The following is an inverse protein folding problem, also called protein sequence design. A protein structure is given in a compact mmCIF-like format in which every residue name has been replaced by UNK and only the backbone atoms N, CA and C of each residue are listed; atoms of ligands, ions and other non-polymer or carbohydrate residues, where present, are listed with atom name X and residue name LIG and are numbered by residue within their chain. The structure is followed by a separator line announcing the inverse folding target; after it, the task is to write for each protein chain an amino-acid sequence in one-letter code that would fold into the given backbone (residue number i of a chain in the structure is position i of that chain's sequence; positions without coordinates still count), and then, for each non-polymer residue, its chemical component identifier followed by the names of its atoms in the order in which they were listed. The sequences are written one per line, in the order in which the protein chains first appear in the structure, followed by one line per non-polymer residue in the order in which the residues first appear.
data_IF_380181631654
#
_entry.id   IF_380181631654
#
_cell.length_a   1.000
_cell.length_b   1.000
_cell.length_c   1.000
_cell.angle_alpha   90.00
_cell.angle_beta   90.00
_cell.angle_gamma   90.00
#
_symmetry.space_group_name_H-M   'P 1'
#
loop_
_entity.id
_entity.type
_entity.pdbx_description
1 polymer ?
#
# COMPACT_ATOMS: atom_id res chain seq x y z
N UNK A 1 -28.20 23.92 9.87
CA UNK A 1 -28.58 22.80 10.53
C UNK A 1 -27.87 21.44 10.38
N UNK A 2 -28.36 21.32 8.95
CA UNK A 2 -28.06 19.65 8.15
C UNK A 2 -26.42 19.89 7.42
N UNK A 3 -25.99 20.97 7.38
CA UNK A 3 -24.78 20.69 6.77
C UNK A 3 -23.77 20.40 8.23
N UNK A 4 -23.57 21.22 9.19
CA UNK A 4 -23.25 20.57 10.50
C UNK A 4 -23.16 19.22 11.08
N UNK A 5 -24.49 18.47 11.49
CA UNK A 5 -24.52 17.55 11.80
C UNK A 5 -24.12 16.10 10.72
N UNK A 6 -24.06 16.70 9.79
CA UNK A 6 -23.31 16.16 8.42
C UNK A 6 -21.74 16.10 8.55
N UNK A 7 -20.89 17.00 8.39
CA UNK A 7 -19.49 17.03 8.92
C UNK A 7 -19.23 16.71 9.88
N UNK A 8 -20.08 16.66 11.42
CA UNK A 8 -19.33 15.66 12.52
C UNK A 8 -19.46 14.43 12.19
N UNK A 9 -20.72 13.68 11.93
CA UNK A 9 -20.96 12.38 11.42
C UNK A 9 -20.02 11.97 10.72
N UNK A 10 -19.21 12.55 9.62
CA UNK A 10 -18.16 12.42 8.36
C UNK A 10 -17.29 11.85 9.06
N UNK A 11 -16.65 13.48 10.16
CA UNK A 11 -14.83 13.03 10.93
C UNK A 11 -15.53 12.00 11.85
N UNK A 12 -16.56 11.48 12.60
CA UNK A 12 -16.56 10.41 13.31
C UNK A 12 -16.23 9.15 13.17
N UNK A 13 -17.18 9.22 11.73
CA UNK A 13 -16.71 8.02 10.86
C UNK A 13 -15.10 7.64 10.73
N UNK A 14 -14.14 8.45 10.32
CA UNK A 14 -12.96 8.91 9.92
C UNK A 14 -12.32 8.65 11.09
N UNK A 15 -12.55 9.08 12.02
CA UNK A 15 -11.77 8.87 13.41
C UNK A 15 -12.16 7.14 13.68
N UNK A 16 -12.94 6.71 13.87
CA UNK A 16 -13.20 5.70 13.51
C UNK A 16 -12.74 4.58 13.00
N UNK A 17 -12.77 4.90 11.64
CA UNK A 17 -11.75 4.38 10.36
C UNK A 17 -10.32 4.78 10.58
N UNK A 18 -10.03 5.76 11.45
CA UNK A 18 -8.58 5.50 11.69
C UNK A 18 -7.27 4.86 12.42
N UNK A 19 -8.79 4.75 13.86
CA UNK A 19 -8.71 3.93 14.97
C UNK A 19 -8.46 2.85 14.29
N UNK A 20 -9.33 2.20 13.83
CA UNK A 20 -9.53 0.65 12.85
C UNK A 20 -8.29 0.67 12.52
N UNK A 21 -7.84 1.31 11.20
CA UNK A 21 -6.34 0.96 10.50
C UNK A 21 -5.59 0.87 11.47
N UNK A 22 -4.98 1.82 12.40
CA UNK A 22 -4.12 2.04 13.46
C UNK A 22 -4.52 0.18 14.09
N UNK A 23 -5.30 -0.48 14.37
CA UNK A 23 -5.54 -1.51 15.24
C UNK A 23 -5.52 -2.66 14.62
N UNK A 24 -5.62 -2.45 13.02
CA UNK A 24 -5.34 -3.69 12.18
C UNK A 24 -3.72 -4.12 12.21
N UNK A 25 -2.87 -3.04 12.83
CA UNK A 25 -1.57 -3.32 13.06
C UNK A 25 -1.30 -4.35 13.79
N UNK A 26 -1.82 -4.73 14.97
CA UNK A 26 -1.93 -5.83 15.67
C UNK A 26 -1.40 -7.05 15.36
N UNK A 27 -1.95 -7.21 14.26
CA UNK A 27 -2.32 -8.79 13.77
C UNK A 27 -0.35 -9.28 13.48
N UNK A 28 0.00 -8.45 13.07
CA UNK A 28 1.51 -8.56 13.12
C UNK A 28 2.86 -8.23 14.01
N UNK A 29 1.98 -7.83 15.30
CA UNK A 29 2.84 -8.06 16.77
C UNK A 29 3.22 -9.46 17.22
N UNK A 30 4.07 -8.73 18.01
CA UNK A 30 4.79 -10.40 18.78
C UNK A 30 3.73 -11.25 19.76
N UNK A 31 3.12 -10.44 20.02
CA UNK A 31 1.99 -11.26 21.25
C UNK A 31 0.63 -11.76 20.73
N UNK A 32 0.44 -12.71 21.21
CA UNK A 32 -0.65 -13.75 20.66
C UNK A 32 -2.27 -13.37 20.71
N UNK A 33 -2.13 -12.76 22.09
CA UNK A 33 -3.72 -11.95 22.23
C UNK A 33 -3.59 -10.61 21.22
N UNK A 34 -2.58 -9.64 21.38
CA UNK A 34 -2.65 -8.50 20.28
C UNK A 34 -2.85 -8.97 18.37
N UNK A 35 -2.13 -10.22 18.21
CA UNK A 35 -2.32 -11.02 17.42
C UNK A 35 -3.96 -11.04 16.61
N UNK A 36 -4.88 -11.80 17.77
CA UNK A 36 -5.81 -12.08 17.75
C UNK A 36 -7.05 -10.70 17.90
N UNK A 37 -6.63 -9.81 18.26
CA UNK A 37 -7.22 -8.38 18.24
C UNK A 37 -7.09 -7.94 17.04
N UNK A 38 -5.90 -8.00 16.44
CA UNK A 38 -5.75 -7.41 15.49
C UNK A 38 -6.68 -7.86 13.94
N UNK A 39 -6.42 -9.50 14.26
CA UNK A 39 -7.24 -10.18 12.96
C UNK A 39 -8.64 -9.69 12.89
N UNK A 40 -9.15 -9.37 14.54
CA UNK A 40 -10.44 -9.22 14.79
C UNK A 40 -11.02 -7.81 14.04
N UNK A 41 -9.78 -6.45 14.72
CA UNK A 41 -10.12 -5.44 13.77
C UNK A 41 -10.08 -5.55 12.33
N UNK A 42 -9.04 -6.41 11.76
CA UNK A 42 -9.34 -6.24 10.09
C UNK A 42 -10.71 -6.87 9.50
N UNK A 43 -10.92 -7.93 10.15
CA UNK A 43 -12.23 -8.56 9.93
C UNK A 43 -13.88 -7.32 10.20
N UNK A 44 -13.38 -6.49 11.68
CA UNK A 44 -14.39 -6.02 11.16
C UNK A 44 -14.51 -4.20 10.89
N UNK A 45 -12.96 -3.81 10.10
CA UNK A 45 -12.52 -3.34 9.27
C UNK A 45 -13.38 -3.52 7.63
N UNK A 46 -13.36 -4.29 7.72
CA UNK A 46 -13.65 -4.89 6.07
C UNK A 46 -14.90 -5.25 5.96
N UNK A 47 -15.61 -5.94 7.06
CA UNK A 47 -17.21 -5.22 7.16
C UNK A 47 -17.68 -4.53 7.05
N UNK A 48 -16.89 -3.31 7.92
CA UNK A 48 -17.42 -2.07 8.08
C UNK A 48 -16.92 -1.34 6.48
N UNK A 49 -16.45 -2.10 5.64
CA UNK A 49 -16.28 -1.03 4.17
C UNK A 49 -17.37 -1.85 3.21
N UNK A 50 -18.23 -2.66 3.44
CA UNK A 50 -18.90 -3.17 2.78
C UNK A 50 -20.41 -2.16 3.38
N UNK A 51 -20.60 -2.01 4.46
CA UNK A 51 -21.91 -1.24 5.26
C UNK A 51 -21.16 0.29 4.46
N UNK A 52 -20.05 0.67 4.56
CA UNK A 52 -19.65 2.36 3.61
C UNK A 52 -20.11 2.39 2.45
N UNK A 53 -20.08 1.19 1.93
CA UNK A 53 -19.54 0.96 0.40
C UNK A 53 -21.25 1.05 0.34
N UNK A 54 -21.98 0.47 0.92
CA UNK A 54 -24.01 0.60 0.69
C UNK A 54 -23.98 1.48 1.20
N UNK A 55 -23.58 2.17 2.40
CA UNK A 55 -24.02 3.57 2.53
C UNK A 55 -23.88 4.57 1.73
N UNK A 56 -22.97 4.76 0.70
CA UNK A 56 -22.94 5.18 -0.21
C UNK A 56 -23.57 5.20 -1.66
N UNK A 57 -23.79 3.88 -1.76
CA UNK A 57 -24.26 4.05 -2.77
C UNK A 57 -26.14 4.30 -2.67
N UNK A 58 -26.55 4.43 -1.41
CA UNK A 58 -27.76 4.65 -0.72
C UNK A 58 -27.86 6.95 -0.93
N UNK A 59 -26.74 7.20 -0.26
CA UNK A 59 -26.90 8.65 0.20
C UNK A 59 -26.44 9.37 -1.16
N UNK A 60 -24.99 9.24 -1.84
CA UNK A 60 -24.65 9.79 -2.93
C UNK A 60 -25.50 9.18 -3.73
N UNK A 61 -26.58 9.94 -4.32
CA UNK A 61 -27.15 10.52 -5.65
C UNK A 61 -26.09 10.08 -6.70
N UNK A 62 -25.89 8.91 -7.29
CA UNK A 62 -24.19 8.46 -7.86
C UNK A 62 -23.63 10.25 -8.20
N UNK A 63 -22.84 10.17 -7.72
CA UNK A 63 -21.80 11.61 -8.23
C UNK A 63 -21.04 11.04 -9.11
N UNK A 64 -21.44 11.01 -10.58
CA UNK A 64 -20.99 11.01 -11.77
C UNK A 64 -19.60 10.95 -12.34
N UNK A 65 -18.35 11.32 -11.12
CA UNK A 65 -17.31 11.35 -11.71
C UNK A 65 -16.64 10.44 -13.08
N UNK A 66 -16.94 10.46 -14.04
CA UNK A 66 -16.45 9.74 -14.91
C UNK A 66 -15.23 8.88 -14.69
N UNK A 67 -14.27 9.53 -13.63
CA UNK A 67 -13.21 8.77 -13.08
C UNK A 67 -13.85 7.55 -12.13
N UNK A 68 -14.28 8.34 -11.17
CA UNK A 68 -15.13 7.21 -9.69
C UNK A 68 -15.79 5.92 -10.53
N UNK A 69 -16.05 6.08 -11.58
CA UNK A 69 -17.50 5.07 -12.22
C UNK A 69 -16.10 3.90 -13.11
N UNK A 70 -15.52 4.72 -13.51
CA UNK A 70 -14.29 3.75 -14.59
C UNK A 70 -13.87 2.78 -13.06
N UNK A 71 -13.21 3.22 -12.00
CA UNK A 71 -12.65 2.78 -11.18
C UNK A 71 -13.57 1.57 -10.65
N UNK A 72 -14.69 2.33 -10.27
CA UNK A 72 -15.95 0.87 -10.00
C UNK A 72 -15.78 -0.03 -10.88
N UNK A 73 -16.55 0.21 -12.15
CA UNK A 73 -16.18 -0.66 -13.21
C UNK A 73 -14.99 -1.64 -13.47
N UNK A 74 -13.82 -1.83 -13.40
CA UNK A 74 -12.88 -1.70 -13.81
C UNK A 74 -12.27 -2.59 -12.32
N UNK A 75 -12.50 -2.63 -11.19
CA UNK A 75 -12.63 -3.00 -9.62
C UNK A 75 -13.57 -4.84 -9.98
N UNK A 76 -14.57 -4.21 -10.44
CA UNK A 76 -15.77 -5.25 -10.69
C UNK A 76 -15.10 -6.48 -11.66
N UNK A 77 -14.67 -6.00 -12.78
CA UNK A 77 -14.32 -6.80 -13.34
C UNK A 77 -12.85 -7.67 -12.88
N UNK A 78 -12.00 -6.73 -12.13
CA UNK A 78 -10.82 -7.57 -11.67
C UNK A 78 -11.20 -8.47 -10.72
N UNK A 79 -12.12 -8.04 -9.82
CA UNK A 79 -12.77 -8.91 -8.70
C UNK A 79 -13.21 -10.29 -9.09
N UNK A 80 -14.29 -10.32 -10.45
CA UNK A 80 -14.89 -10.97 -11.17
C UNK A 80 -13.98 -12.10 -11.74
N UNK A 81 -12.43 -11.48 -12.42
CA UNK A 81 -11.85 -12.66 -12.18
C UNK A 81 -11.06 -13.34 -11.36
N UNK A 82 -10.64 -13.09 -10.29
CA UNK A 82 -10.41 -13.62 -8.87
C UNK A 82 -11.53 -14.62 -8.09
N UNK A 83 -12.82 -13.83 -8.39
CA UNK A 83 -13.86 -15.32 -8.49
C UNK A 83 -14.30 -16.49 -9.43
N UNK A 84 -13.62 -16.03 -11.01
CA UNK A 84 -13.47 -17.29 -11.88
C UNK A 84 -12.32 -18.31 -11.53
N UNK A 85 -11.50 -17.34 -10.79
CA UNK A 85 -9.99 -18.10 -10.64
C UNK A 85 -10.39 -19.41 -9.06
N UNK A 86 -10.78 -18.45 -8.40
CA UNK A 86 -11.46 -19.21 -7.22
C UNK A 86 -12.75 -20.28 -7.43
N UNK A 87 -13.47 -20.00 -7.86
CA UNK A 87 -14.08 -21.03 -8.77
C UNK A 87 -13.75 -22.63 -9.32
N UNK A 88 -12.21 -22.31 -9.65
CA UNK A 88 -11.35 -23.64 -10.47
C UNK A 88 -10.35 -23.67 -9.62
N UNK A 89 -10.17 -23.20 -8.03
CA UNK A 89 -9.34 -23.21 -7.07
C UNK A 89 -9.59 -24.21 -6.00
N UNK A 90 -8.76 -24.90 -5.61
CA UNK A 90 -8.81 -25.69 -3.97
C UNK A 90 -7.95 -25.03 -3.17
N UNK A 91 -6.99 -23.94 -3.38
CA UNK A 91 -6.20 -23.19 -2.62
C UNK A 91 -6.38 -22.24 -1.65
N UNK A 92 -7.78 -21.42 -1.88
CA UNK A 92 -8.69 -20.48 -1.25
C UNK A 92 -9.89 -20.68 -0.57
N UNK A 93 -9.70 -20.16 0.67
CA UNK A 93 -11.47 -20.67 1.57
C UNK A 93 -12.82 -19.50 0.77
N UNK A 94 -14.04 -19.73 1.07
CA UNK A 94 -14.49 -18.53 0.83
C UNK A 94 -14.28 -17.27 1.56
N UNK A 95 -14.22 -17.17 2.74
CA UNK A 95 -13.43 -16.34 3.99
C UNK A 95 -12.76 -15.84 3.15
N UNK A 96 -10.96 -16.25 2.37
CA UNK A 96 -10.36 -15.20 1.85
C UNK A 96 -10.92 -14.31 0.54
N UNK A 97 -11.72 -15.19 0.05
CA UNK A 97 -12.23 -14.39 -1.46
C UNK A 97 -13.07 -13.13 -0.74
N UNK A 98 -14.17 -13.69 0.22
CA UNK A 98 -14.90 -12.39 0.81
C UNK A 98 -13.66 -11.18 1.38
N UNK A 99 -12.71 -11.79 1.87
CA UNK A 99 -11.84 -10.55 2.64
C UNK A 99 -10.91 -9.66 1.44
N UNK A 100 -10.83 -10.61 0.26
CA UNK A 100 -10.51 -9.90 -1.07
C UNK A 100 -11.67 -8.73 -1.63
N UNK A 101 -12.82 -9.31 -1.31
CA UNK A 101 -13.92 -8.23 -2.47
C UNK A 101 -14.71 -7.26 -1.10
N UNK A 102 -14.17 -7.40 -0.29
CA UNK A 102 -14.53 -6.23 1.10
C UNK A 102 -13.44 -5.27 1.06
N UNK A 103 -12.41 -5.89 0.48
CA UNK A 103 -10.77 -4.72 -0.09
C UNK A 103 -11.37 -3.81 -0.86
N UNK A 104 -11.62 -4.52 -2.00
CA UNK A 104 -12.09 -3.57 -3.31
C UNK A 104 -13.77 -2.83 -2.97
N UNK A 105 -14.51 -3.40 -2.24
CA UNK A 105 -15.80 -2.27 -1.55
C UNK A 105 -15.09 -1.01 -0.71
N UNK A 106 -13.95 -1.36 -0.17
CA UNK A 106 -13.34 -0.16 0.68
C UNK A 106 -12.79 0.61 -0.44
N UNK A 107 -11.86 0.19 -1.38
CA UNK A 107 -11.01 1.28 -2.59
C UNK A 107 -12.43 1.64 -2.90
N UNK A 108 -13.38 1.21 -3.86
CA UNK A 108 -14.38 1.96 -4.32
C UNK A 108 -15.40 3.07 -3.31
N UNK A 109 -15.39 2.35 -2.08
CA UNK A 109 -15.87 3.72 -1.01
C UNK A 109 -14.76 4.53 -0.78
N UNK A 110 -13.76 4.41 -0.29
CA UNK A 110 -12.28 5.66 -0.23
C UNK A 110 -12.29 6.50 -1.71
N UNK A 111 -12.56 5.33 -2.90
CA UNK A 111 -12.39 6.70 -3.74
C UNK A 111 -13.37 7.67 -4.34
N UNK A 112 -14.82 7.21 -3.61
CA UNK A 112 -15.87 8.02 -3.75
C UNK A 112 -15.89 8.90 -3.16
N UNK A 113 -14.99 8.82 -1.96
CA UNK A 113 -15.57 9.52 -0.96
C UNK A 113 -14.81 11.15 -0.95
N UNK A 114 -15.22 12.44 -0.07
CA UNK A 114 -14.51 13.48 -0.86
C UNK A 114 -13.76 13.98 -0.12
N UNK A 115 -12.57 13.55 -0.04
CA UNK A 115 -11.54 14.04 1.40
C UNK A 115 -11.35 15.63 1.29
N UNK A 116 -11.56 15.95 2.86
CA UNK A 116 -10.37 17.34 3.27
C UNK A 116 -9.59 17.17 4.14
N UNK A 117 -9.30 18.59 4.40
CA UNK A 117 -7.99 18.56 5.27
C UNK A 117 -8.37 17.96 6.72
N UNK A 118 -9.23 18.00 7.20
CA UNK A 118 -10.09 18.01 8.49
C UNK A 118 -9.78 16.15 8.66
N UNK A 119 -10.41 15.57 7.55
CA UNK A 119 -10.20 14.11 7.35
C UNK A 119 -8.56 13.51 8.05
N UNK A 120 -7.56 14.49 6.88
CA UNK A 120 -6.81 14.15 7.32
C UNK A 120 -5.85 14.49 8.44
N UNK A 121 -6.02 15.57 8.77
CA UNK A 121 -5.62 15.96 10.42
C UNK A 121 -5.88 14.95 11.20
N UNK A 122 -6.86 14.20 11.18
CA UNK A 122 -7.53 13.19 12.06
C UNK A 122 -6.29 12.49 12.29
N UNK A 123 -6.48 11.85 11.03
CA UNK A 123 -5.45 10.41 10.78
C UNK A 123 -3.91 10.61 11.31
N UNK A 124 -3.21 12.02 11.14
CA UNK A 124 -2.07 12.39 11.05
C UNK A 124 -1.98 12.45 12.12
N UNK A 125 -3.06 13.33 13.38
CA UNK A 125 -2.32 12.81 14.88
C UNK A 125 -2.65 11.36 15.30
N UNK A 126 -3.42 11.06 14.97
CA UNK A 126 -3.61 9.82 15.92
C UNK A 126 -2.17 8.76 15.41
N UNK A 127 -1.80 9.19 14.26
CA UNK A 127 -0.83 8.08 13.77
C UNK A 127 0.85 9.09 14.54
N UNK A 128 0.29 10.04 14.64
CA UNK A 128 1.98 10.85 15.63
C UNK A 128 1.67 10.29 16.74
N UNK A 129 0.93 9.81 17.54
CA UNK A 129 0.45 9.37 18.39
C UNK A 129 1.55 8.48 19.10
N UNK A 130 0.80 7.46 17.74
CA UNK A 130 1.65 5.85 17.74
C UNK A 130 3.25 6.11 17.40
N UNK A 131 3.43 6.53 16.69
CA UNK A 131 4.77 6.85 15.96
C UNK A 131 5.78 7.61 17.23
N UNK A 132 5.29 8.30 18.43
CA UNK A 132 5.76 8.50 19.25
C UNK A 132 6.61 7.27 20.20
N UNK A 133 5.13 6.82 20.64
CA UNK A 133 5.10 5.65 21.47
C UNK A 133 5.66 4.59 21.01
N UNK A 134 6.72 4.21 19.38
CA UNK A 134 7.33 3.59 18.67
C UNK A 134 9.06 4.18 18.92
N UNK A 135 8.85 5.83 18.84
CA UNK A 135 10.14 6.04 19.09
C UNK A 135 10.99 6.13 20.30
N UNK A 136 9.77 6.25 21.64
CA UNK A 136 10.21 5.84 23.05
C UNK A 136 10.64 4.33 22.95
N UNK A 137 10.31 3.97 22.43
CA UNK A 137 10.30 1.88 22.74
C UNK A 137 11.49 2.40 22.14
N UNK A 138 12.12 2.53 21.22
CA UNK A 138 13.32 2.63 20.05
C UNK A 138 13.97 3.31 21.07
N UNK A 139 14.54 4.31 21.45
CA UNK A 139 15.23 4.85 22.30
C UNK A 139 15.30 4.17 23.61
N UNK A 140 14.43 3.36 24.53
CA UNK A 140 14.30 2.74 25.58
C UNK A 140 15.44 1.48 25.16
N UNK A 141 15.80 0.80 23.59
CA UNK A 141 16.30 -0.55 23.61
C UNK A 141 17.87 0.13 23.10
N UNK A 142 18.57 -0.79 23.48
CA UNK A 142 20.41 -0.72 23.45
C UNK A 142 21.17 -0.30 22.29
N UNK A 143 20.09 0.08 21.04
CA UNK A 143 20.85 0.48 20.01
C UNK A 143 21.31 -0.82 19.56
N UNK A 144 21.45 -1.97 20.09
CA UNK A 144 21.68 -3.37 19.55
C UNK A 144 21.99 -3.69 17.99
N UNK A 145 22.84 -4.13 17.33
CA UNK A 145 23.45 -4.09 16.18
C UNK A 145 22.24 -4.97 15.20
N UNK A 146 21.52 -5.14 15.96
CA UNK A 146 20.20 -6.27 15.32
C UNK A 146 18.88 -4.90 14.58
N UNK A 147 18.30 -5.11 13.46
CA UNK A 147 17.74 -3.80 12.65
C UNK A 147 16.39 -3.85 13.87
N UNK A 148 15.52 -2.89 13.79
CA UNK A 148 14.73 -2.51 14.71
C UNK A 148 13.45 -2.57 14.27
N UNK A 149 12.39 -3.35 15.02
CA UNK A 149 10.92 -4.07 14.61
C UNK A 149 10.07 -3.85 15.48
N UNK A 150 10.63 -3.29 16.51
CA UNK A 150 9.65 -2.33 18.02
C UNK A 150 8.69 -4.09 18.44
N UNK A 151 7.55 -3.88 18.39
CA UNK A 151 6.64 -4.55 19.07
C UNK A 151 6.35 -5.62 18.12
N UNK A 152 6.57 -5.47 16.69
CA UNK A 152 6.27 -6.38 15.67
C UNK A 152 6.78 -7.65 15.15
N UNK A 153 6.34 -8.61 14.44
CA UNK A 153 7.27 -9.95 14.35
C UNK A 153 8.18 -10.04 13.49
N UNK A 154 8.09 -8.79 12.42
CA UNK A 154 8.75 -8.69 11.54
C UNK A 154 9.02 -7.03 10.95
N UNK A 155 10.45 -6.98 11.07
CA UNK A 155 10.96 -4.86 10.76
C UNK A 155 10.27 -4.93 9.13
N UNK A 156 10.46 -5.07 8.26
CA UNK A 156 9.91 -5.00 7.01
C UNK A 156 8.01 -4.28 6.89
N UNK A 157 7.81 -5.05 7.75
CA UNK A 157 6.07 -4.77 8.37
C UNK A 157 6.30 -2.96 9.11
N UNK A 158 6.71 -2.80 9.97
CA UNK A 158 7.06 -1.69 10.63
C UNK A 158 7.99 -0.72 9.63
N UNK A 159 8.31 -1.16 8.72
CA UNK A 159 8.98 -0.14 8.18
C UNK A 159 8.28 0.78 7.00
N UNK A 160 7.16 -0.30 6.30
CA UNK A 160 6.06 -0.16 5.46
C UNK A 160 4.80 0.61 6.31
N UNK A 161 4.51 0.33 7.24
CA UNK A 161 4.18 1.31 8.52
C UNK A 161 4.09 2.72 8.27
N UNK A 162 5.63 2.82 8.74
CA UNK A 162 5.89 4.29 8.56
C UNK A 162 6.11 4.89 7.51
N UNK A 163 6.64 3.69 6.23
CA UNK A 163 6.12 4.87 5.37
C UNK A 163 4.93 5.05 5.02
N UNK A 164 4.00 4.23 5.49
CA UNK A 164 2.31 4.87 4.82
C UNK A 164 2.08 6.16 5.78
N UNK A 165 2.77 6.50 7.34
CA UNK A 165 2.67 7.18 8.05
C UNK A 165 3.36 8.73 7.90
N UNK A 166 4.32 8.63 6.88
CA UNK A 166 5.08 9.73 6.34
C UNK A 166 3.66 10.12 5.61
N UNK A 167 3.14 9.54 4.64
CA UNK A 167 2.45 10.62 3.52
C UNK A 167 1.31 11.06 4.33
N UNK A 168 0.79 11.23 5.31
CA UNK A 168 -0.21 11.58 5.98
C UNK A 168 0.18 12.91 6.71
N UNK A 169 1.49 12.75 7.92
CA UNK A 169 2.11 13.74 8.57
C UNK A 169 2.56 15.03 7.29
N UNK A 170 3.32 14.42 6.17
CA UNK A 170 4.32 15.24 5.25
C UNK A 170 2.78 16.09 4.60
N UNK A 171 1.26 15.49 4.52
CA UNK A 171 0.11 16.09 3.71
C UNK A 171 -0.45 16.80 4.86
N UNK A 172 -0.56 17.23 6.13
CA UNK A 172 -1.09 17.96 6.83
C UNK A 172 -0.03 18.75 6.97
N UNK A 173 1.25 18.83 7.00
CA UNK A 173 1.92 20.16 7.01
C UNK A 173 0.99 21.12 6.57
N UNK A 174 0.95 21.13 5.01
CA UNK A 174 0.33 22.33 4.33
C UNK A 174 -1.05 23.02 5.25
N UNK A 175 -1.36 22.24 5.83
CA UNK A 175 -3.08 22.40 6.79
C UNK A 175 -2.74 22.92 7.83
N UNK A 176 -1.83 22.85 8.40
CA UNK A 176 -1.42 23.01 10.24
C UNK A 176 -1.40 24.39 10.66
N UNK A 177 -1.51 25.15 11.94
CA UNK A 177 -0.84 26.63 11.82
C UNK A 177 0.67 25.80 12.47
N UNK A 178 1.50 27.29 12.48
CA UNK A 178 2.79 27.38 12.53
C UNK A 178 3.93 26.59 13.92
N UNK A 179 3.09 26.52 15.14
CA UNK A 179 3.64 25.57 16.15
C UNK A 179 3.42 24.14 16.15
N UNK A 180 1.99 23.51 15.74
CA UNK A 180 1.62 22.43 14.95
C UNK A 180 2.48 21.95 13.92
N UNK A 181 2.70 22.47 13.40
CA UNK A 181 3.43 22.09 11.92
C UNK A 181 5.36 21.77 12.44
N UNK A 182 5.62 22.43 13.21
CA UNK A 182 6.59 22.04 14.22
C UNK A 182 7.08 20.68 15.22
N UNK A 183 5.86 20.49 15.45
CA UNK A 183 6.20 19.39 16.03
C UNK A 183 5.54 18.33 15.53
N UNK A 184 4.65 17.79 14.34
CA UNK A 184 4.38 17.17 12.73
C UNK A 184 5.78 17.22 12.53
N UNK A 185 6.54 18.16 12.42
CA UNK A 185 8.03 17.37 11.61
C UNK A 185 9.07 17.34 12.19
N UNK A 186 9.05 17.52 13.40
CA UNK A 186 9.68 16.40 14.15
C UNK A 186 8.93 14.90 14.18
N UNK A 187 8.11 14.82 14.37
CA UNK A 187 7.51 13.36 14.10
C UNK A 187 7.26 13.05 12.74
N UNK A 188 7.74 13.56 12.16
CA UNK A 188 8.17 12.88 10.88
C UNK A 188 9.40 12.84 10.87
N UNK A 189 10.43 13.26 11.32
CA UNK A 189 11.96 13.18 11.53
C UNK A 189 12.19 11.77 12.08
N UNK A 190 11.09 11.59 12.72
CA UNK A 190 11.33 10.06 13.71
C UNK A 190 10.91 9.34 13.25
N UNK A 191 9.80 9.48 11.61
CA UNK A 191 9.42 8.25 11.03
C UNK A 191 10.92 7.20 10.27
N UNK A 192 11.30 8.97 9.84
CA UNK A 192 12.83 8.68 8.97
C UNK A 192 13.73 8.02 9.33
N UNK A 193 14.02 8.65 10.80
CA UNK A 193 14.72 7.79 11.32
C UNK A 193 14.99 6.74 12.06
N UNK A 194 13.26 6.04 12.22
CA UNK A 194 12.83 4.50 12.27
C UNK A 194 13.01 3.43 11.58
N UNK A 195 12.69 4.10 10.06
CA UNK A 195 12.78 3.87 8.39
C UNK A 195 13.80 3.00 8.30
N UNK A 196 14.76 4.14 8.67
CA UNK A 196 16.15 3.44 8.67
C UNK A 196 16.73 2.30 9.88
N UNK A 197 16.30 2.52 10.88
CA UNK A 197 16.50 1.83 11.74
C UNK A 197 16.14 0.47 11.38
N UNK A 198 15.04 0.22 10.65
CA UNK A 198 14.49 -1.06 10.54
C UNK A 198 15.58 -1.64 9.55
N UNK A 199 16.10 -1.11 8.80
CA UNK A 199 17.08 -1.55 8.00
C UNK A 199 16.46 -2.26 6.64
N UNK A 200 15.19 -1.62 6.36
CA UNK A 200 14.17 -2.23 5.10
C UNK A 200 14.48 -1.98 3.96
N UNK A 201 15.41 -2.69 3.09
CA UNK A 201 16.06 -2.07 1.77
C UNK A 201 15.02 -2.01 0.73
N UNK A 202 13.89 -2.35 1.10
CA UNK A 202 12.75 -2.11 0.01
C UNK A 202 11.83 -0.76 0.28
N UNK A 203 11.78 -1.14 1.58
CA UNK A 203 10.84 0.77 1.99
C UNK A 203 12.31 1.71 1.54
N UNK A 204 13.37 1.79 1.74
CA UNK A 204 14.50 3.13 1.32
C UNK A 204 14.57 3.24 0.26
N UNK A 205 14.08 2.15 -0.59
CA UNK A 205 13.89 2.37 -2.69
C UNK A 205 12.71 2.86 -2.91
N UNK A 206 11.35 2.30 -1.69
CA UNK A 206 10.29 3.23 -1.96
C UNK A 206 10.50 4.61 -1.89
N UNK A 207 10.55 4.66 -0.65
CA UNK A 207 10.94 6.46 0.12
C UNK A 207 12.21 7.16 -1.00
N UNK A 208 12.96 6.67 -1.98
CA UNK A 208 13.62 7.35 -2.52
C UNK A 208 13.11 7.86 -3.93
N UNK A 209 12.17 6.28 -4.65
CA UNK A 209 10.93 6.50 -5.54
C UNK A 209 10.09 7.43 -5.34
N UNK A 210 9.77 8.13 -4.08
CA UNK A 210 8.31 8.40 -4.26
C UNK A 210 9.59 10.04 -3.95
N UNK A 211 10.39 10.86 -3.48
CA UNK A 211 10.65 11.24 -3.46
C UNK A 211 11.59 11.73 -5.36
N UNK A 212 12.29 10.70 -5.91
CA UNK A 212 12.60 11.05 -7.18
C UNK A 212 11.21 11.10 -8.48
N UNK A 213 10.36 10.99 -7.89
CA UNK A 213 9.12 10.92 -8.60
C UNK A 213 8.45 12.48 -8.51
N UNK A 214 8.51 12.97 -7.24
CA UNK A 214 8.35 14.12 -7.27
C UNK A 214 9.40 15.57 -7.53
N UNK A 215 10.87 14.74 -7.69
CA UNK A 215 11.12 15.38 -8.10
C UNK A 215 11.24 16.01 -9.69
N UNK A 216 10.39 14.58 -10.51
CA UNK A 216 10.67 14.68 -11.91
C UNK A 216 9.10 15.38 -12.35
N UNK A 217 8.33 15.34 -11.21
CA UNK A 217 7.01 15.60 -11.08
C UNK A 217 6.75 17.57 -11.47
N UNK A 218 8.05 17.92 -10.71
CA UNK A 218 8.33 19.49 -10.43
C UNK A 218 9.20 20.00 -11.83
N UNK A 219 9.99 19.14 -11.75
CA UNK A 219 11.02 19.24 -13.12
C UNK A 219 10.93 19.24 -14.41
N UNK A 220 10.14 17.89 -14.77
CA UNK A 220 9.95 17.38 -15.99
C UNK A 220 8.38 17.36 -16.18
N UNK A 221 7.06 18.35 -16.08
CA UNK A 221 6.13 17.99 -16.45
C UNK A 221 5.41 17.28 -17.91
N UNK A 222 6.58 17.58 -18.79
CA UNK A 222 6.15 16.73 -19.44
C UNK A 222 5.78 14.63 -19.59
N UNK A 223 6.74 14.80 -18.84
CA UNK A 223 7.33 13.43 -18.29
C UNK A 223 6.04 12.47 -17.21
N UNK A 224 6.01 13.46 -16.42
CA UNK A 224 5.22 12.40 -15.53
C UNK A 224 3.82 11.69 -16.03
N UNK A 225 3.43 11.79 -17.45
CA UNK A 225 1.98 11.16 -17.52
C UNK A 225 2.58 9.80 -17.99
N UNK A 226 4.52 9.36 -18.36
CA UNK A 226 4.36 8.25 -19.04
C UNK A 226 5.29 7.36 -17.88
N UNK A 227 5.27 7.90 -15.88
CA UNK A 227 5.93 7.09 -15.14
C UNK A 227 5.22 5.95 -14.74
N UNK A 228 3.96 6.12 -14.68
CA UNK A 228 3.33 4.38 -14.65
C UNK A 228 3.67 3.78 -15.71
N UNK A 229 4.07 4.02 -16.74
CA UNK A 229 3.80 3.09 -17.99
C UNK A 229 5.48 2.55 -17.78
N UNK A 230 6.48 3.03 -17.24
CA UNK A 230 7.83 3.31 -17.23
C UNK A 230 7.97 2.49 -16.22
N UNK A 231 7.29 2.46 -14.97
CA UNK A 231 7.38 1.81 -13.51
C UNK A 231 7.19 0.31 -13.93
N UNK A 232 5.79 0.06 -14.94
CA UNK A 232 5.61 -1.17 -15.07
C UNK A 232 6.36 -1.99 -15.73
N UNK A 233 7.10 -1.59 -17.06
CA UNK A 233 7.92 -1.94 -17.28
C UNK A 233 8.98 -2.15 -16.99
N UNK A 234 9.66 -1.23 -15.92
CA UNK A 234 10.60 -0.98 -14.89
C UNK A 234 10.54 -2.62 -14.32
N UNK A 235 9.71 -2.94 -13.44
CA UNK A 235 9.03 -3.83 -12.95
C UNK A 235 8.76 -5.26 -13.58
N UNK A 236 8.49 -5.64 -14.99
CA UNK A 236 8.54 -6.26 -15.89
C UNK A 236 10.17 -6.67 -15.79
N UNK A 237 10.71 -5.82 -16.32
CA UNK A 237 12.19 -5.74 -16.80
C UNK A 237 13.52 -6.66 -15.44
N UNK A 238 12.55 -5.94 -14.19
CA UNK A 238 13.32 -6.08 -13.44
C UNK A 238 13.16 -7.67 -12.52
N UNK A 239 12.29 -8.30 -12.84
CA UNK A 239 12.39 -9.89 -12.55
C UNK A 239 12.51 -10.37 -12.97
N UNK A 240 12.69 -10.12 -14.33
CA UNK A 240 13.50 -11.45 -15.80
C UNK A 240 15.04 -10.78 -15.42
N UNK A 241 15.43 -9.39 -15.22
CA UNK A 241 16.95 -9.15 -14.93
C UNK A 241 17.33 -10.06 -13.54
N UNK A 242 16.76 -9.86 -12.45
CA UNK A 242 17.04 -10.35 -11.22
C UNK A 242 17.14 -11.69 -11.09
N UNK A 243 16.44 -12.44 -12.30
CA UNK A 243 16.68 -14.19 -12.65
C UNK A 243 17.71 -14.64 -13.19
N UNK A 244 17.99 -13.93 -14.30
CA UNK A 244 18.92 -14.10 -15.23
C UNK A 244 20.73 -13.67 -14.48
N UNK A 245 19.89 -12.62 -14.31
CA UNK A 245 21.56 -11.83 -12.98
C UNK A 245 22.44 -12.79 -11.90
N UNK A 246 21.63 -13.37 -11.02
CA UNK A 246 22.22 -14.26 -9.98
C UNK A 246 23.11 -15.46 -10.12
N UNK A 247 22.76 -16.00 -11.54
CA UNK A 247 23.69 -16.71 -12.02
C UNK A 247 25.09 -15.95 -12.37
N UNK A 248 25.41 -15.03 -12.89
CA UNK A 248 26.21 -14.17 -13.22
C UNK A 248 27.27 -14.00 -13.03
N UNK A 249 28.90 -13.93 -13.38
CA UNK A 249 30.06 -13.43 -12.79
C UNK A 249 29.73 -11.42 -12.01
N UNK A 250 29.00 -10.79 -12.71
CA UNK A 250 28.31 -9.43 -12.82
C UNK A 250 27.23 -9.65 -11.39
N UNK A 251 26.03 -10.58 -11.11
CA UNK A 251 26.11 -11.20 -10.12
C UNK A 251 26.31 -11.40 -9.17
N UNK A 252 27.15 -12.47 -9.03
CA UNK A 252 27.92 -12.92 -8.03
C UNK A 252 28.85 -11.41 -7.34
N UNK A 253 29.67 -10.28 -7.97
CA UNK A 253 30.03 -8.93 -7.87
C UNK A 253 29.36 -7.96 -6.72
N UNK A 254 28.54 -8.26 -7.32
CA UNK A 254 27.03 -7.34 -6.78
C UNK A 254 26.95 -8.11 -5.55
N UNK A 255 26.14 -9.17 -5.41
CA UNK A 255 26.32 -9.98 -4.12
C UNK A 255 26.98 -9.64 -2.91
N UNK A 256 28.47 -10.06 -3.31
CA UNK A 256 29.37 -9.89 -2.68
C UNK A 256 29.96 -8.20 -2.38
N UNK A 257 29.56 -7.53 -3.09
CA UNK A 257 29.62 -5.73 -2.53
C UNK A 257 28.21 -5.49 -1.66
N UNK A 258 27.06 -6.07 -2.08
CA UNK A 258 26.16 -6.00 -0.93
C UNK A 258 26.38 -6.43 0.07
N UNK A 259 27.09 -7.80 0.44
CA UNK A 259 27.62 -8.59 1.64
C UNK A 259 28.40 -7.73 2.53
N UNK A 260 29.49 -6.66 1.83
CA UNK A 260 30.24 -5.56 2.06
C UNK A 260 30.05 -4.72 2.64
N UNK A 261 29.06 -3.68 2.10
CA UNK A 261 28.70 -2.91 2.12
C UNK A 261 27.18 -2.62 3.13
N UNK A 262 26.94 -3.93 3.58
CA UNK A 262 25.72 -3.82 4.00
C UNK A 262 25.05 -5.06 5.12
N UNK A 263 26.23 -6.10 4.77
CA UNK A 263 26.14 -7.25 5.46
C UNK A 263 25.28 -8.29 5.66
N UNK A 264 24.24 -8.32 3.91
CA UNK A 264 23.50 -8.97 4.19
C UNK A 264 23.35 -9.19 2.35
N UNK A 265 23.45 -10.53 1.61
CA UNK A 265 23.10 -11.07 0.27
C UNK A 265 22.21 -10.01 -0.09
N UNK A 266 22.31 -10.15 -1.44
CA UNK A 266 21.41 -9.22 -2.42
C UNK A 266 20.88 -9.86 -2.91
N UNK A 267 21.03 -11.82 -3.36
CA UNK A 267 19.89 -12.36 -3.36
C UNK A 267 19.66 -13.43 -2.12
N UNK A 268 18.11 -13.31 -1.95
CA UNK A 268 17.53 -13.93 -0.47
C UNK A 268 16.97 -15.73 -0.93
N UNK A 269 17.79 -15.76 -2.21
CA UNK A 269 17.21 -17.57 -2.95
C UNK A 269 15.83 -17.35 -3.72
N UNK A 270 15.32 -15.76 -3.44
CA UNK A 270 14.21 -15.23 -4.55
C UNK A 270 14.49 -15.53 -5.68
N UNK A 271 15.38 -15.46 -6.46
CA UNK A 271 15.71 -15.94 -7.83
C UNK A 271 15.55 -17.13 -8.11
N UNK A 272 16.35 -18.10 -7.35
CA UNK A 272 15.90 -19.12 -7.77
C UNK A 272 13.98 -19.85 -8.06
N UNK A 273 13.54 -19.42 -6.47
CA UNK A 273 11.99 -19.65 -5.81
C UNK A 273 11.37 -19.07 -7.18
N UNK A 274 11.66 -17.56 -7.64
CA UNK A 274 10.67 -17.14 -8.58
C UNK A 274 10.78 -17.82 -10.10
N UNK A 275 12.08 -18.44 -10.08
CA UNK A 275 12.31 -19.01 -11.40
C UNK A 275 10.97 -20.42 -10.99
N UNK A 276 11.25 -21.00 -10.54
CA UNK A 276 10.07 -22.33 -10.24
C UNK A 276 8.72 -22.06 -10.26
N UNK A 277 8.55 -20.66 -9.47
CA UNK A 277 6.97 -19.95 -9.29
C UNK A 277 6.37 -20.01 -11.13
N UNK A 278 7.61 -18.98 -11.77
CA UNK A 278 7.07 -18.42 -12.89
C UNK A 278 7.24 -19.71 -13.59
N UNK A 279 7.71 -20.66 -13.76
CA UNK A 279 7.94 -22.16 -14.87
C UNK A 279 6.63 -22.95 -14.43
N UNK A 280 5.88 -22.68 -13.20
CA UNK A 280 4.51 -23.47 -12.71
C UNK A 280 3.66 -22.68 -13.29
N UNK A 281 3.81 -21.48 -13.23
CA UNK A 281 2.64 -19.94 -13.27
C UNK A 281 2.57 -20.73 -15.18
N UNK A 282 3.41 -20.69 -16.03
CA UNK A 282 3.66 -20.78 -17.21
C UNK A 282 2.63 -22.09 -17.71
N UNK A 283 2.33 -23.54 -17.11
CA UNK A 283 1.40 -24.46 -17.20
C UNK A 283 0.19 -23.83 -17.47
N UNK A 284 0.14 -23.05 -16.57
CA UNK A 284 -1.63 -22.37 -16.25
C UNK A 284 -1.26 -20.34 -16.94
N UNK A 285 -0.84 -20.23 -18.25
CA UNK A 285 -0.71 -19.35 -18.30
C UNK A 285 -1.75 -17.97 -18.07
N UNK A 286 -2.78 -18.51 -19.12
CA UNK A 286 -4.19 -17.62 -19.09
C UNK A 286 -5.21 -17.78 -17.93
N UNK A 287 -5.60 -18.33 -17.00
CA UNK A 287 -6.40 -18.28 -15.67
C UNK A 287 -5.47 -18.23 -14.59
N UNK A 288 -4.05 -18.59 -14.73
CA UNK A 288 -3.12 -19.14 -13.40
C UNK A 288 -4.01 -20.03 -13.01
N UNK A 289 -2.95 -20.41 -12.11
CA UNK A 289 -3.34 -22.23 -10.98
C UNK A 289 -4.46 -22.08 -10.55
N UNK A 290 -5.14 -20.67 -9.97
CA UNK A 290 -6.21 -20.77 -8.66
C UNK A 290 -5.59 -19.79 -7.75
N UNK A 291 -7.00 -19.18 -7.05
CA UNK A 291 -6.87 -17.95 -6.18
C UNK A 291 -6.11 -18.81 -5.21
N UNK A 292 -5.51 -18.11 -4.29
CA UNK A 292 -4.88 -18.45 -2.91
C UNK A 292 -3.74 -19.64 -2.75
N UNK A 293 -2.93 -20.33 -4.03
CA UNK A 293 -1.93 -21.02 -4.38
C UNK A 293 -0.93 -19.90 -3.87
N UNK A 294 0.50 -21.04 -3.20
CA UNK A 294 1.65 -19.61 -2.79
C UNK A 294 2.34 -20.73 -3.65
N UNK A 295 3.52 -19.83 -3.19
CA UNK A 295 4.48 -20.78 -3.83
C UNK A 295 5.27 -21.78 -2.79
N UNK A 296 4.78 -22.20 -1.78
CA UNK A 296 4.78 -23.24 -0.87
C UNK A 296 4.32 -24.24 -1.15
N UNK A 297 3.07 -23.81 -2.17
CA UNK A 297 2.08 -25.13 -2.88
C UNK A 297 2.96 -25.70 -4.35
N UNK A 298 4.02 -24.72 -4.77
CA UNK A 298 4.35 -25.23 -5.75
C UNK A 298 5.94 -25.28 -5.89
N UNK A 299 6.42 -25.37 -4.67
CA UNK A 299 7.85 -25.43 -4.32
C UNK A 299 8.32 -25.90 -3.51
N UNK A 300 9.09 -26.45 -3.04
CA UNK A 300 9.52 -27.62 -2.06
C UNK A 300 10.49 -26.32 -1.42
N UNK A 301 10.34 -25.60 -1.34
CA UNK A 301 11.01 -24.25 -0.31
C UNK A 301 10.10 -24.06 0.73
N UNK A 302 10.05 -23.58 1.58
CA UNK A 302 9.36 -23.06 2.78
C UNK A 302 9.43 -21.14 2.37
N UNK A 303 9.39 -21.16 1.71
CA UNK A 303 9.62 -19.51 1.49
C UNK A 303 8.08 -18.61 0.34
N UNK A 304 7.84 -18.18 0.67
CA UNK A 304 6.89 -17.15 0.31
C UNK A 304 7.17 -16.07 -1.49
N UNK A 305 6.04 -15.74 -2.07
CA UNK A 305 7.06 -15.17 -3.40
C UNK A 305 7.53 -13.96 -2.95
N UNK A 306 7.08 -13.03 -2.35
CA UNK A 306 7.11 -11.95 -2.03
C UNK A 306 7.33 -10.72 -3.34
N UNK A 307 6.61 -11.23 -4.23
CA UNK A 307 6.11 -10.20 -5.18
C UNK A 307 4.93 -10.17 -5.81
N UNK A 308 3.88 -9.50 -5.63
CA UNK A 308 3.04 -9.21 -6.34
C UNK A 308 2.43 -9.56 -7.60
N UNK A 309 3.40 -9.09 -8.38
CA UNK A 309 3.20 -9.91 -9.80
C UNK A 309 3.66 -11.04 -10.03
N UNK A 310 4.27 -11.52 -9.81
CA UNK A 310 4.82 -13.18 -9.78
C UNK A 310 3.12 -13.97 -8.76
N UNK A 311 3.12 -13.21 -8.06
CA UNK A 311 1.63 -13.80 -7.34
C UNK A 311 0.37 -13.74 -8.12
N UNK A 312 0.65 -12.69 -8.67
CA UNK A 312 -0.97 -12.66 -9.44
C UNK A 312 -0.68 -13.20 -10.77
N UNK A 313 0.56 -13.61 -11.40
CA UNK A 313 0.25 -14.66 -12.63
C UNK A 313 0.08 -15.98 -12.01
N UNK A 314 0.80 -16.22 -11.39
CA UNK A 314 0.43 -17.79 -10.54
C UNK A 314 -0.74 -17.68 -9.95
N UNK A 315 -1.52 -17.11 -9.47
CA UNK A 315 -3.08 -17.11 -9.28
C UNK A 315 -4.12 -17.12 -10.14
N UNK A 316 -3.93 -16.00 -10.92
CA UNK A 316 -4.75 -15.46 -12.04
C UNK A 316 -4.35 -15.48 -13.54
N UNK A 317 -3.45 -15.76 -13.56
CA UNK A 317 -2.78 -15.69 -15.09
C UNK A 317 -2.83 -14.38 -16.13
N UNK A 318 -2.39 -14.34 -17.00
CA UNK A 318 -2.10 -13.01 -17.55
C UNK A 318 -3.30 -12.04 -17.52
N UNK A 319 -4.45 -12.99 -17.59
CA UNK A 319 -5.60 -11.91 -17.62
C UNK A 319 -5.69 -11.22 -16.34
N UNK A 320 -5.69 -11.67 -15.12
CA UNK A 320 -5.52 -10.90 -13.94
C UNK A 320 -4.66 -10.42 -13.83
N UNK A 321 -3.12 -10.45 -14.40
CA UNK A 321 -2.10 -9.13 -14.19
C UNK A 321 -2.24 -8.12 -15.09
N UNK A 322 -3.30 -8.40 -16.70
CA UNK A 322 -3.69 -7.37 -17.58
C UNK A 322 -4.45 -6.62 -16.53
N UNK A 323 -5.69 -7.28 -15.76
CA UNK A 323 -6.40 -6.52 -14.72
C UNK A 323 -6.00 -5.56 -13.86
N UNK A 324 -5.36 -5.94 -13.52
CA UNK A 324 -4.52 -5.40 -12.10
C UNK A 324 -3.79 -4.10 -13.04
N UNK A 325 -2.81 -4.33 -14.29
CA UNK A 325 -2.52 -3.19 -14.64
C UNK A 325 -3.48 -2.02 -15.14
N UNK A 326 -4.50 -2.89 -15.81
CA UNK A 326 -5.93 -1.71 -16.01
C UNK A 326 -6.37 -1.13 -14.80
N UNK A 327 -6.66 -1.92 -13.77
CA UNK A 327 -6.95 -0.89 -12.77
C UNK A 327 -5.80 -0.09 -12.07
N UNK A 328 -4.91 -0.32 -12.10
CA UNK A 328 -4.23 0.96 -11.19
C UNK A 328 -3.69 1.73 -12.72
N UNK A 329 -3.74 1.39 -13.56
CA UNK A 329 -4.21 2.50 -14.35
C UNK A 329 -5.70 3.48 -14.26
N UNK A 330 -6.13 3.11 -14.21
CA UNK A 330 -7.72 3.79 -14.06
C UNK A 330 -8.05 4.46 -12.89
N UNK A 331 -6.86 4.04 -11.77
CA UNK A 331 -6.56 5.16 -10.79
C UNK A 331 -5.40 6.22 -10.83
N UNK A 332 -4.32 5.76 -12.01
CA UNK A 332 -3.24 6.40 -11.98
C UNK A 332 -4.25 8.14 -13.14
N UNK A 333 -5.20 7.75 -14.25
CA UNK A 333 -6.20 8.56 -15.12
C UNK A 333 -6.98 9.60 -13.57
N UNK A 334 -7.50 8.59 -12.83
CA UNK A 334 -8.00 9.47 -12.22
C UNK A 334 -7.15 10.70 -11.11
N UNK A 335 -5.84 10.14 -10.50
CA UNK A 335 -5.07 11.28 -9.99
C UNK A 335 -4.07 12.22 -10.65
N UNK A 336 -3.76 12.12 -11.69
CA UNK A 336 -3.38 12.97 -13.16
C UNK A 336 -4.52 14.16 -12.93
N UNK A 337 -5.96 13.41 -13.71
CA UNK A 337 -7.02 14.30 -13.45
C UNK A 337 -7.46 15.52 -12.09
N UNK A 338 -6.48 14.88 -11.24
CA UNK A 338 -6.43 15.79 -9.84
C UNK A 338 -4.84 16.28 -9.42
N UNK A 339 -4.04 16.35 -10.14
CA UNK A 339 -2.85 16.90 -10.02
C UNK A 339 -2.88 18.20 -9.49
N UNK A 340 -3.85 19.23 -9.43
CA UNK A 340 -3.46 20.18 -9.14
C UNK A 340 -3.71 20.12 -7.70
N UNK A 341 -3.52 19.48 -7.32
CA UNK A 341 -4.04 19.39 -5.67
C UNK A 341 -3.04 18.76 -5.31
N UNK A 342 -2.28 19.41 -3.74
CA UNK A 342 -0.99 18.84 -3.66
C UNK A 342 -1.26 17.29 -2.42
N UNK A 343 -2.58 16.85 -1.96
CA UNK A 343 -2.52 15.77 -1.55
C UNK A 343 -2.88 14.46 -3.23
N UNK A 344 -3.32 15.02 -3.87
CA UNK A 344 -3.18 14.37 -5.15
C UNK A 344 -1.67 13.95 -5.46
N UNK A 345 -0.98 14.96 -5.93
CA UNK A 345 0.61 14.95 -6.25
C UNK A 345 1.37 13.58 -5.47
N UNK A 346 1.08 14.16 -3.94
CA UNK A 346 1.77 13.21 -3.31
C UNK A 346 1.23 11.84 -3.47
N UNK A 347 -0.18 11.44 -3.68
CA UNK A 347 -0.53 9.43 -3.94
C UNK A 347 0.01 9.03 -4.86
N UNK A 348 -0.11 10.10 -6.19
CA UNK A 348 1.02 9.89 -7.40
C UNK A 348 2.31 9.20 -6.78
N UNK A 349 2.82 10.11 -6.12
CA UNK A 349 4.51 9.86 -5.59
C UNK A 349 4.77 8.40 -4.85
N UNK A 350 3.43 8.32 -4.24
CA UNK A 350 3.65 6.89 -2.97
C UNK A 350 3.20 6.21 -3.55
N UNK A 351 2.22 6.11 -4.69
CA UNK A 351 1.24 4.58 -5.73
C UNK A 351 2.46 4.49 -6.23
N UNK A 352 3.64 5.04 -7.15
CA UNK A 352 4.62 5.06 -7.83
C UNK A 352 5.59 3.97 -6.62
N UNK A 353 5.79 4.34 -5.57
CA UNK A 353 6.79 3.76 -4.51
C UNK A 353 6.14 2.56 -4.30
N UNK A 354 4.60 2.48 -3.92
CA UNK A 354 4.21 1.10 -3.86
C UNK A 354 4.77 0.22 -4.76
N UNK A 355 4.20 0.38 -6.00
CA UNK A 355 4.34 -0.41 -6.98
C UNK A 355 6.25 -0.85 -7.35
N UNK A 356 6.68 -0.16 -7.15
CA UNK A 356 8.08 -0.82 -6.92
C UNK A 356 8.47 -1.74 -5.50
N UNK A 357 7.71 -0.98 -4.51
CA UNK A 357 8.01 -1.75 -3.02
C UNK A 357 7.54 -3.27 -3.12
N UNK A 358 6.19 -3.23 -4.22
CA UNK A 358 5.03 -4.86 -4.45
C UNK A 358 6.36 -5.80 -5.44
N UNK A 359 7.73 -5.42 -5.88
CA UNK A 359 8.52 -6.55 -6.06
C UNK A 359 9.05 -6.84 -5.08
N UNK A 360 8.87 -6.94 -3.88
CA UNK A 360 9.78 -7.49 -2.78
C UNK A 360 8.40 -8.18 -1.37
N UNK A 361 7.45 -7.61 -1.48
CA UNK A 361 6.48 -7.69 -0.38
C UNK A 361 4.94 -7.83 -1.22
N UNK A 362 4.03 -8.95 -0.66
CA UNK A 362 2.65 -8.85 -1.03
C UNK A 362 1.73 -8.04 0.01
N UNK A 363 2.18 -6.45 -0.60
CA UNK A 363 0.70 -6.06 0.40
C UNK A 363 -0.44 -4.97 0.08
N UNK A 364 -0.78 -5.25 -1.37
CA UNK A 364 -1.68 -4.37 -1.98
C UNK A 364 -3.22 -4.82 -2.59
N UNK A 365 -3.07 -6.35 -2.31
CA UNK A 365 -4.12 -7.14 -1.87
C UNK A 365 -4.36 -8.30 -1.21
N UNK A 366 -3.62 -8.81 -1.05
CA UNK A 366 -3.51 -10.16 0.11
C UNK A 366 -2.14 -10.41 1.03
N UNK A 367 -2.36 -11.44 2.04
CA UNK A 367 -0.94 -11.89 3.12
C UNK A 367 -1.27 -10.29 3.88
N UNK A 368 -1.20 -8.73 3.46
CA UNK A 368 -1.89 -7.90 4.40
C UNK A 368 -3.06 -6.99 4.46
N UNK A 369 -3.97 -7.22 4.86
CA UNK A 369 -4.94 -6.28 4.77
C UNK A 369 -4.71 -4.76 5.36
N UNK A 370 -3.88 -5.04 7.20
CA UNK A 370 -3.62 -3.66 7.14
C UNK A 370 -3.46 -2.61 6.86
N UNK A 371 -1.99 -3.27 6.42
CA UNK A 371 -1.23 -2.30 5.10
C UNK A 371 -1.75 -1.58 4.01
N UNK A 372 -2.64 -2.93 3.39
CA UNK A 372 -3.65 -2.30 2.16
C UNK A 372 -4.15 -1.36 2.10
N UNK A 373 -4.67 -1.87 3.31
CA UNK A 373 -6.11 -0.55 3.64
C UNK A 373 -5.37 1.29 3.33
N UNK A 374 -4.47 0.68 4.38
CA UNK A 374 -3.37 1.79 5.12
C UNK A 374 -2.93 2.60 3.05
N UNK A 375 -2.53 1.89 2.67
CA UNK A 375 -2.18 1.79 1.25
C UNK A 375 -2.93 2.47 -0.05
N UNK A 376 -4.27 2.04 0.36
CA UNK A 376 -5.76 2.31 -0.61
C UNK A 376 -6.16 3.87 -0.10
N UNK A 377 -5.86 4.17 0.96
CA UNK A 377 -6.72 5.07 1.62
C UNK A 377 -5.68 6.24 0.98
N UNK A 378 -4.35 6.41 1.27
CA UNK A 378 -3.32 6.76 0.23
C UNK A 378 -3.20 7.31 -1.11
N UNK A 379 -4.05 6.18 -1.88
CA UNK A 379 -3.90 6.30 -3.14
C UNK A 379 -5.50 7.17 -3.24
N UNK A 380 -6.30 6.48 -2.81
CA UNK A 380 -7.67 7.37 -2.86
C UNK A 380 -8.05 8.68 -2.09
N UNK A 381 -7.59 9.17 -1.30
CA UNK A 381 -7.10 10.15 -0.90
C UNK A 381 -6.96 11.42 -2.41
N UNK A 382 -6.16 11.01 -2.80
CA UNK A 382 -5.73 11.83 -4.43
C UNK A 382 -6.67 11.83 -5.22
N UNK A 383 -7.53 10.75 -5.23
CA UNK A 383 -8.53 10.73 -6.18
C UNK A 383 -9.70 11.95 -5.84
N UNK A 384 -10.11 12.13 -5.08
CA UNK A 384 -11.37 13.02 -4.73
C UNK A 384 -11.09 13.67 -3.58
N UNK A 385 -10.01 14.94 -3.23
CA UNK A 385 -9.45 15.25 -2.40
C UNK A 385 -10.23 16.67 -3.03
N UNK A 386 -10.57 17.91 -1.52
CA UNK A 386 -11.14 19.17 -1.71
C UNK A 386 -10.01 20.09 -1.05
N UNK A 387 -9.49 20.76 -1.43
CA UNK A 387 -8.65 22.14 -0.65
C UNK A 387 -9.20 23.13 -0.68
N UNK A 388 -10.80 23.33 -1.18
CA UNK A 388 -11.18 24.47 -1.03
C UNK A 388 -11.78 25.26 0.46
N UNK A 389 -11.73 24.04 1.41
CA UNK A 389 -12.11 24.52 2.62
C UNK A 389 -11.05 25.10 3.51
N UNK A 390 -9.85 25.87 2.88
CA UNK A 390 -8.66 26.39 3.49
C UNK A 390 -8.53 27.94 3.05
N UNK A 391 -9.44 28.30 2.49
CA UNK A 391 -8.64 29.77 1.46
C UNK A 391 -10.38 31.19 1.86
N UNK A 392 -11.00 30.43 2.80
CA UNK A 392 -11.33 31.22 3.61
C UNK A 392 -10.93 31.96 5.44
N UNK A 393 -10.09 31.36 5.28
CA UNK A 393 -9.76 31.67 7.49
C UNK A 393 -8.26 32.67 7.37
N UNK A 394 -7.71 32.96 5.83
CA UNK A 394 -6.87 33.57 6.02
C UNK A 394 -7.02 35.27 4.81
N UNK A 395 -7.71 35.65 5.35
CA UNK A 395 -7.67 37.04 4.77
C UNK A 395 -8.18 38.17 5.65
#
# INVERSE_FOLDING_TARGET
MNNEWENKLELTVIAGLALLLILNTMYRMQSEMLTTFGNVSINVSLIASLFLFLFSLYRFKWRRSKQVNTIRIVAVLFLLTYFISYLSSSYSTLWEFFQLAFLFMFIIWSSSMKWKPSHIKIIAYLLCVVTILIFVQWMQFDHSNQPFRSVYRNQNYLAIFLFTTVYFKFTVLKYCGNMLKVVIFIVFLMDLMLIYATGSRAVMIGLCITIGVWIVMKQAKRFYKYLLGMTIIANMTFIVIYIILQHTKIGIMLNDLSLQLFGKNLYSGRGELWAKVIHKAVEHPIMGSGTGISARNVTDMNLTAHNQYIQLFLEIGIIGLIMFIVFVFTIWRALIANSRQFAANWSICFLIGFLIYENFELTMFQNNYSIAMLQWVIITIGVNFDDTGTLTVSK
#
